data_IF_218279963180
#
_entry.id   IF_218279963180
#
_cell.length_a   1.000
_cell.length_b   1.000
_cell.length_c   1.000
_cell.angle_alpha   90.00
_cell.angle_beta   90.00
_cell.angle_gamma   90.00
#
_symmetry.space_group_name_H-M   'P 1'
#
loop_
_entity.id
_entity.type
_entity.pdbx_description
1 polymer ?
#
# COMPACT_ATOMS: atom_id res chain seq x y z
N UNK A 1 -28.65 50.30 -3.82
CA UNK A 1 -27.37 49.62 -4.85
C UNK A 1 -25.98 49.69 -4.41
N UNK A 2 -25.54 48.26 -4.57
CA UNK A 2 -24.04 47.96 -4.92
C UNK A 2 -23.36 48.98 -3.62
N UNK A 3 -23.46 47.36 -2.42
CA UNK A 3 -22.13 47.35 -0.66
C UNK A 3 -22.39 46.21 -0.59
N UNK A 4 -22.98 45.20 -1.31
CA UNK A 4 -23.32 43.52 -0.23
C UNK A 4 -22.78 42.68 -1.22
N UNK A 5 -22.07 42.98 -2.42
CA UNK A 5 -21.89 41.44 -3.24
C UNK A 5 -19.67 40.59 -3.30
N UNK A 6 -19.11 41.84 -2.45
CA UNK A 6 -18.03 41.60 -2.38
C UNK A 6 -17.28 40.60 -1.02
N UNK A 7 -18.31 40.36 0.03
CA UNK A 7 -17.95 39.50 0.48
C UNK A 7 -17.90 38.15 0.33
N UNK A 8 -18.43 37.13 -0.91
CA UNK A 8 -19.13 35.93 -0.77
C UNK A 8 -18.03 35.60 -2.38
N UNK A 9 -17.12 36.25 -2.87
CA UNK A 9 -15.89 35.85 -3.56
C UNK A 9 -14.70 35.24 -2.64
N UNK A 10 -14.55 35.09 -1.77
CA UNK A 10 -13.15 34.91 -1.44
C UNK A 10 -13.19 33.90 -0.56
N UNK A 11 -13.82 32.89 -0.70
CA UNK A 11 -14.07 30.95 -0.23
C UNK A 11 -13.95 30.42 -1.42
N UNK A 12 -13.67 30.48 -2.50
CA UNK A 12 -13.45 29.38 -3.83
C UNK A 12 -12.34 29.08 -4.69
N UNK A 13 -10.78 29.67 -3.83
CA UNK A 13 -9.48 29.40 -4.12
C UNK A 13 -9.09 27.96 -3.44
N UNK A 14 -10.08 27.44 -3.69
CA UNK A 14 -9.70 25.80 -3.45
C UNK A 14 -8.05 25.35 -4.63
N UNK A 15 -7.06 25.71 -3.64
CA UNK A 15 -6.17 25.25 -4.80
C UNK A 15 -5.85 23.75 -4.83
N UNK A 16 -5.80 23.35 -6.30
CA UNK A 16 -5.70 22.01 -6.07
C UNK A 16 -4.33 21.79 -6.05
N UNK A 17 -3.93 21.29 -4.78
CA UNK A 17 -2.92 20.72 -4.57
C UNK A 17 -1.93 19.52 -5.46
N UNK A 18 -1.38 19.74 -7.11
CA UNK A 18 -0.93 19.00 -7.43
C UNK A 18 0.58 17.99 -6.78
N UNK A 19 -0.26 16.94 -6.37
CA UNK A 19 0.79 16.02 -5.50
C UNK A 19 0.91 15.05 -6.20
N UNK A 20 2.57 13.70 -6.25
CA UNK A 20 2.67 13.06 -6.82
C UNK A 20 2.07 11.69 -7.11
N UNK A 21 1.85 11.20 -7.41
CA UNK A 21 0.77 10.02 -7.55
C UNK A 21 1.53 8.74 -7.79
N UNK A 22 1.80 7.52 -6.56
CA UNK A 22 2.05 6.26 -7.20
C UNK A 22 1.14 5.15 -6.77
N UNK A 23 1.39 4.29 -8.22
CA UNK A 23 0.36 3.60 -7.82
C UNK A 23 1.11 2.11 -8.58
N UNK A 24 0.62 0.73 -8.14
CA UNK A 24 -0.14 0.53 -6.92
C UNK A 24 0.83 0.87 -5.64
N UNK A 25 -0.09 0.55 -4.35
CA UNK A 25 0.38 0.42 -2.97
C UNK A 25 1.32 -0.62 -2.19
N UNK A 26 0.77 -1.48 -3.30
CA UNK A 26 1.65 -2.57 -2.63
C UNK A 26 1.91 -3.97 -4.30
N UNK A 27 2.43 -4.88 -3.86
CA UNK A 27 2.63 -5.72 -4.68
C UNK A 27 2.71 -7.25 -4.16
N UNK A 28 1.76 -7.94 -4.76
CA UNK A 28 2.11 -9.46 -4.06
C UNK A 28 2.98 -10.18 -5.26
N UNK A 29 3.82 -10.56 -5.35
CA UNK A 29 4.88 -11.31 -6.20
C UNK A 29 4.69 -12.86 -5.74
N UNK A 30 5.37 -13.57 -6.94
CA UNK A 30 5.79 -15.27 -7.17
C UNK A 30 6.97 -14.86 -6.59
N UNK A 31 7.75 -15.47 -5.79
CA UNK A 31 9.21 -15.62 -6.56
C UNK A 31 10.09 -16.27 -7.57
N UNK A 32 9.05 -16.79 -8.12
CA UNK A 32 9.60 -17.54 -9.42
C UNK A 32 8.85 -17.36 -11.03
N UNK A 33 8.72 -17.61 -11.66
CA UNK A 33 8.19 -17.35 -13.21
C UNK A 33 7.74 -16.03 -13.55
N UNK A 34 6.08 -15.89 -13.95
CA UNK A 34 5.50 -14.88 -14.65
C UNK A 34 5.27 -13.66 -13.08
N UNK A 35 5.13 -14.06 -12.09
CA UNK A 35 4.30 -13.80 -11.04
C UNK A 35 5.30 -13.23 -10.14
N UNK A 36 6.56 -13.30 -10.57
CA UNK A 36 7.43 -12.78 -10.09
C UNK A 36 7.80 -11.23 -10.64
N UNK A 37 7.03 -10.58 -11.50
CA UNK A 37 7.24 -9.48 -11.98
C UNK A 37 6.03 -8.31 -11.73
N UNK A 38 6.09 -7.00 -11.93
CA UNK A 38 4.93 -6.39 -11.96
C UNK A 38 5.43 -4.93 -12.09
N UNK A 39 4.76 -3.85 -12.21
CA UNK A 39 5.14 -2.48 -11.95
C UNK A 39 4.48 -1.45 -11.65
N UNK A 40 5.63 -0.45 -11.00
CA UNK A 40 4.75 0.79 -10.36
C UNK A 40 4.49 2.22 -12.08
N UNK A 41 3.30 2.82 -11.58
CA UNK A 41 3.06 3.54 -12.43
C UNK A 41 3.54 5.17 -11.22
N UNK A 42 4.29 5.99 -12.06
CA UNK A 42 4.55 7.43 -11.04
C UNK A 42 4.41 8.28 -11.92
N UNK A 43 3.03 9.40 -11.80
CA UNK A 43 2.12 10.47 -12.21
C UNK A 43 2.58 11.39 -11.65
N UNK A 44 3.67 12.52 -12.53
CA UNK A 44 4.13 14.33 -12.19
C UNK A 44 2.82 14.95 -12.77
N UNK A 45 2.17 15.44 -11.63
CA UNK A 45 1.11 16.28 -11.88
C UNK A 45 1.80 17.83 -11.53
N UNK A 46 2.79 18.39 -11.65
CA UNK A 46 3.91 19.41 -11.66
C UNK A 46 4.10 20.02 -13.06
N UNK A 47 4.32 21.31 -13.14
CA UNK A 47 4.68 22.04 -14.28
C UNK A 47 6.42 21.23 -14.66
N UNK A 48 7.38 20.88 -13.53
CA UNK A 48 8.14 20.61 -13.51
C UNK A 48 8.92 19.07 -13.87
N UNK A 49 10.13 19.03 -14.42
CA UNK A 49 10.54 17.22 -14.34
C UNK A 49 10.72 17.13 -13.16
N UNK A 50 10.41 15.69 -12.86
CA UNK A 50 10.86 15.11 -11.42
C UNK A 50 11.49 13.64 -11.65
N UNK A 51 12.54 14.05 -11.08
CA UNK A 51 13.96 12.77 -10.62
C UNK A 51 13.54 11.92 -10.15
N UNK A 52 13.51 10.76 -9.95
CA UNK A 52 13.29 9.59 -8.97
C UNK A 52 13.84 8.66 -8.90
N UNK A 53 14.80 8.42 -7.62
CA UNK A 53 15.68 7.30 -7.65
C UNK A 53 14.94 5.96 -6.40
N UNK A 54 14.81 4.51 -6.80
CA UNK A 54 14.45 3.54 -6.32
C UNK A 54 15.71 3.02 -5.77
N UNK A 55 14.86 2.53 -4.32
CA UNK A 55 15.82 1.69 -4.04
C UNK A 55 14.50 0.56 -3.16
N UNK A 56 15.44 -0.44 -2.56
CA UNK A 56 14.34 -1.71 -1.58
C UNK A 56 15.25 -2.04 -0.47
N UNK A 57 13.98 -2.40 0.71
CA UNK A 57 14.94 -2.98 1.99
C UNK A 57 14.16 -3.93 2.06
N UNK A 58 14.33 -4.91 2.80
CA UNK A 58 14.23 -6.01 3.41
C UNK A 58 13.27 -6.19 4.97
N UNK A 59 12.00 -6.40 5.17
CA UNK A 59 11.99 -5.88 6.35
C UNK A 59 11.70 -7.30 7.24
N UNK A 60 12.46 -7.49 8.08
CA UNK A 60 12.19 -8.14 9.42
C UNK A 60 12.07 -7.87 10.67
N UNK A 61 10.85 -8.10 10.65
CA UNK A 61 10.49 -7.26 12.70
C UNK A 61 10.90 -5.91 12.46
N UNK A 62 11.53 -5.73 13.03
CA UNK A 62 12.04 -4.38 13.19
C UNK A 62 13.80 -3.91 12.56
N UNK A 63 14.09 -4.70 11.51
CA UNK A 63 15.04 -4.81 11.12
C UNK A 63 14.66 -4.42 9.70
N UNK A 64 15.87 -3.75 9.18
CA UNK A 64 16.17 -2.89 8.38
C UNK A 64 17.19 -2.98 6.92
N UNK A 65 16.81 -4.27 5.56
CA UNK A 65 18.16 -4.49 4.99
C UNK A 65 17.98 -4.27 4.01
N UNK A 66 19.27 -3.69 3.17
CA UNK A 66 18.81 -3.26 1.93
C UNK A 66 18.81 -4.45 0.83
N UNK A 67 18.21 -4.39 -0.21
CA UNK A 67 17.53 -5.59 -0.46
C UNK A 67 17.62 -5.24 -2.44
N UNK A 68 17.77 -4.44 -2.35
CA UNK A 68 18.35 -3.89 -4.04
C UNK A 68 19.01 -5.02 -5.20
N UNK A 69 19.38 -6.08 -4.39
CA UNK A 69 20.32 -7.24 -5.28
C UNK A 69 19.34 -8.53 -5.69
N UNK A 70 18.02 -7.77 -4.74
CA UNK A 70 17.03 -9.40 -4.72
C UNK A 70 16.45 -8.87 -6.38
N UNK A 71 16.18 -7.77 -6.07
CA UNK A 71 15.49 -7.42 -7.50
C UNK A 71 16.08 -6.60 -8.81
N UNK A 72 15.66 -7.00 -10.05
CA UNK A 72 15.51 -5.99 -11.14
C UNK A 72 14.35 -5.08 -10.94
N UNK A 73 14.79 -4.06 -10.74
CA UNK A 73 14.49 -2.41 -10.86
C UNK A 73 14.53 -1.70 -12.39
N UNK A 74 13.34 -1.58 -13.32
CA UNK A 74 13.86 -0.86 -14.49
C UNK A 74 12.71 0.34 -15.13
N UNK A 75 13.32 1.14 -15.13
CA UNK A 75 14.70 2.00 -14.70
C UNK A 75 15.16 2.09 -13.29
N UNK A 76 15.77 2.10 -12.90
CA UNK A 76 16.32 2.57 -10.90
C UNK A 76 16.51 3.94 -10.99
N UNK A 77 16.35 4.66 -11.76
CA UNK A 77 16.07 5.82 -11.71
C UNK A 77 15.56 6.27 -13.27
N UNK A 78 14.66 7.77 -12.89
CA UNK A 78 13.51 7.68 -14.03
C UNK A 78 14.02 9.42 -13.85
N UNK A 79 13.62 10.17 -15.00
CA UNK A 79 12.88 11.45 -15.26
C UNK A 79 11.11 11.27 -15.68
N UNK A 80 10.45 12.16 -15.00
CA UNK A 80 9.02 11.87 -15.41
C UNK A 80 8.35 13.41 -15.62
N UNK A 81 8.68 14.01 -16.63
CA UNK A 81 8.14 15.56 -17.32
C UNK A 81 7.21 15.76 -17.08
N UNK A 82 6.63 16.72 -16.79
CA UNK A 82 5.32 17.58 -16.53
C UNK A 82 4.03 17.35 -16.83
N UNK A 83 3.38 16.78 -15.89
CA UNK A 83 1.60 15.92 -16.55
C UNK A 83 2.11 14.77 -17.06
N UNK A 84 3.26 13.84 -16.72
CA UNK A 84 3.31 12.26 -17.19
C UNK A 84 3.34 11.28 -16.65
N UNK A 85 3.25 10.31 -17.03
CA UNK A 85 3.80 9.19 -16.41
C UNK A 85 4.61 8.63 -16.55
N UNK A 86 5.61 7.70 -15.57
CA UNK A 86 6.86 6.50 -15.76
C UNK A 86 6.30 5.39 -15.24
N UNK A 87 6.33 4.41 -15.79
CA UNK A 87 6.42 2.95 -15.15
C UNK A 87 7.62 2.47 -14.88
N UNK A 88 7.88 1.81 -14.29
CA UNK A 88 9.40 1.42 -13.39
C UNK A 88 8.44 -0.28 -13.34
N UNK A 89 9.24 -1.14 -13.52
CA UNK A 89 9.02 -2.65 -13.61
C UNK A 89 10.17 -2.77 -12.21
N UNK A 90 9.29 -3.83 -11.61
CA UNK A 90 10.07 -4.62 -10.87
C UNK A 90 9.77 -6.05 -11.03
N UNK A 91 11.22 -6.87 -10.36
CA UNK A 91 11.13 -8.46 -10.62
C UNK A 91 12.16 -9.15 -9.37
N UNK A 92 12.02 -9.84 -9.08
CA UNK A 92 12.25 -10.80 -7.90
C UNK A 92 13.37 -11.34 -8.54
N UNK A 93 14.67 -11.33 -8.00
CA UNK A 93 15.89 -12.15 -8.34
C UNK A 93 16.58 -13.23 -7.50
N UNK A 94 15.68 -12.56 -5.76
CA UNK A 94 16.48 -12.97 -4.88
C UNK A 94 15.96 -14.74 -4.66
N UNK A 95 16.26 -15.38 -3.73
CA UNK A 95 16.25 -16.75 -3.37
C UNK A 95 14.98 -16.90 -3.32
N UNK A 96 14.61 -18.29 -3.06
CA UNK A 96 13.03 -18.69 -2.81
C UNK A 96 13.12 -18.84 -1.01
N UNK A 97 11.94 -18.36 -0.73
CA UNK A 97 11.69 -18.14 0.61
C UNK A 97 10.90 -18.91 0.55
N UNK A 98 10.79 -19.52 2.08
CA UNK A 98 9.51 -20.56 2.91
C UNK A 98 8.78 -19.98 3.84
N UNK A 99 8.02 -18.82 3.60
CA UNK A 99 6.85 -18.07 3.22
C UNK A 99 7.18 -16.13 3.15
N UNK A 100 6.44 -15.80 2.66
CA UNK A 100 6.50 -14.65 2.44
C UNK A 100 6.78 -13.75 2.77
N UNK A 101 8.03 -12.92 2.09
CA UNK A 101 9.14 -12.07 2.76
C UNK A 101 8.17 -10.68 2.26
N UNK A 102 8.59 -9.40 2.96
CA UNK A 102 7.77 -8.52 2.86
C UNK A 102 9.48 -7.33 2.79
N UNK A 103 8.92 -6.81 1.94
CA UNK A 103 10.11 -5.89 1.42
C UNK A 103 9.51 -4.20 1.06
N UNK A 104 10.03 -3.40 1.33
CA UNK A 104 9.80 -2.04 1.08
C UNK A 104 10.48 -1.66 -0.05
N UNK A 105 9.46 -0.81 -1.08
CA UNK A 105 9.81 -0.22 -2.62
C UNK A 105 10.42 1.39 -1.82
N UNK A 106 10.89 2.58 -2.16
CA UNK A 106 11.05 3.47 -1.71
C UNK A 106 11.27 4.51 -3.29
N UNK A 107 10.94 5.15 -3.39
CA UNK A 107 10.43 6.16 -4.28
C UNK A 107 10.73 7.56 -4.17
N UNK A 108 12.26 7.83 -4.19
CA UNK A 108 12.40 9.32 -3.42
C UNK A 108 12.73 9.93 -4.64
N UNK A 109 12.58 11.42 -4.32
CA UNK A 109 12.65 12.40 -5.81
C UNK A 109 14.10 13.03 -4.93
N UNK A 110 14.98 13.20 -6.02
CA UNK A 110 16.16 13.98 -6.06
C UNK A 110 15.80 15.01 -6.77
N UNK A 111 16.59 16.18 -6.25
CA UNK A 111 16.57 17.16 -6.87
C UNK A 111 17.95 17.51 -7.30
N UNK A 112 17.82 17.53 -8.77
CA UNK A 112 19.08 18.13 -9.69
C UNK A 112 19.74 19.15 -9.28
N UNK A 113 21.18 18.99 -8.83
CA UNK A 113 21.44 20.19 -7.79
C UNK A 113 21.93 21.12 -8.67
N UNK A 114 20.80 22.44 -8.27
CA UNK A 114 21.19 23.78 -9.00
C UNK A 114 21.10 24.72 -7.35
N UNK A 115 21.71 24.92 -6.66
CA UNK A 115 21.43 25.97 -5.78
C UNK A 115 21.41 27.04 -5.99
N UNK A 116 20.97 28.14 -7.24
CA UNK A 116 21.02 29.16 -7.35
C UNK A 116 21.02 30.28 -6.62
N UNK A 117 22.45 31.06 -6.07
CA UNK A 117 22.70 31.74 -5.31
C UNK A 117 21.51 32.58 -4.89
N UNK A 118 20.51 32.59 -5.06
CA UNK A 118 19.29 33.59 -4.77
C UNK A 118 19.07 33.42 -2.87
N UNK A 119 19.58 33.99 -2.49
CA UNK A 119 18.73 34.74 -1.11
C UNK A 119 17.46 34.95 -0.43
N UNK A 120 16.82 33.86 -1.14
CA UNK A 120 15.12 33.67 -0.80
C UNK A 120 15.20 32.49 0.14
N UNK A 121 14.37 32.78 1.73
CA UNK A 121 14.18 31.36 2.08
C UNK A 121 12.88 30.79 1.35
N UNK A 122 13.31 29.81 1.03
CA UNK A 122 12.27 28.89 0.12
C UNK A 122 12.59 27.37 0.70
N UNK A 123 11.26 26.71 1.08
CA UNK A 123 11.20 25.46 1.56
C UNK A 123 10.98 24.47 0.20
N UNK A 124 11.73 23.91 0.20
CA UNK A 124 11.61 23.04 -0.68
C UNK A 124 11.23 21.71 -0.37
N UNK A 125 10.16 21.09 -0.58
CA UNK A 125 9.18 19.42 -0.31
C UNK A 125 9.95 18.69 -1.18
N UNK A 126 10.88 17.49 -0.72
CA UNK A 126 11.13 16.76 -1.48
C UNK A 126 10.14 15.24 -1.03
N UNK A 127 9.30 14.33 -1.90
CA UNK A 127 8.95 13.20 -1.81
C UNK A 127 9.63 12.16 -1.63
N UNK A 128 8.83 11.64 -0.46
CA UNK A 128 9.60 9.91 -0.78
C UNK A 128 8.26 8.98 -0.31
N UNK A 129 8.02 8.46 -1.51
CA UNK A 129 7.27 7.67 -0.97
C UNK A 129 7.57 6.00 -0.53
N UNK A 130 6.85 5.61 -0.24
CA UNK A 130 7.26 3.69 0.10
C UNK A 130 5.84 2.93 -0.02
N UNK A 131 5.54 1.71 -0.67
CA UNK A 131 5.16 0.70 -0.91
C UNK A 131 5.35 -0.68 -0.67
N UNK A 132 4.46 -1.68 -0.48
CA UNK A 132 4.61 -2.53 -0.18
C UNK A 132 4.84 -3.79 -1.02
N UNK A 133 6.38 -4.89 -1.51
CA UNK A 133 6.14 -5.90 -2.22
C UNK A 133 6.34 -7.02 -1.36
N UNK A 134 5.58 -7.87 -0.95
CA UNK A 134 5.65 -8.83 -0.43
C UNK A 134 5.80 -10.31 -1.24
N UNK A 135 6.43 -11.04 -1.44
CA UNK A 135 7.14 -12.12 -2.12
C UNK A 135 7.03 -13.21 -1.66
N UNK A 136 6.14 -14.55 -1.90
CA UNK A 136 5.74 -15.33 -1.57
C UNK A 136 6.37 -16.72 -2.64
N UNK A 137 6.94 -17.60 -1.73
CA UNK A 137 7.17 -18.92 -1.83
C UNK A 137 5.68 -19.61 -3.25
N UNK A 138 6.45 -20.50 -4.20
CA UNK A 138 5.85 -21.01 -4.96
C UNK A 138 4.81 -22.44 -4.44
N UNK A 139 4.98 -22.99 -3.25
CA UNK A 139 3.87 -23.71 -2.80
C UNK A 139 3.34 -22.53 -1.41
N UNK A 140 2.87 -22.05 -2.82
CA UNK A 140 1.49 -21.19 -1.69
C UNK A 140 0.43 -21.85 -1.09
N UNK A 141 0.62 -22.08 0.68
CA UNK A 141 -0.92 -21.79 1.28
C UNK A 141 -1.46 -21.07 1.97
N UNK A 142 -2.37 -20.25 1.53
CA UNK A 142 -2.80 -19.01 2.21
C UNK A 142 -4.04 -20.03 3.15
N UNK A 143 -3.91 -19.98 4.53
CA UNK A 143 -4.73 -19.91 5.12
C UNK A 143 -5.14 -18.74 6.55
N UNK A 144 -6.35 -18.83 6.79
CA UNK A 144 -6.53 -17.47 8.27
C UNK A 144 -7.74 -18.20 8.73
N UNK A 145 -7.00 -18.55 10.60
CA UNK A 145 -7.85 -18.76 11.02
C UNK A 145 -8.58 -17.60 11.96
N UNK A 146 -10.36 -17.42 12.10
CA UNK A 146 -10.90 -16.66 12.85
C UNK A 146 -11.61 -16.76 13.86
N UNK A 147 -11.20 -16.21 14.94
CA UNK A 147 -11.63 -16.57 16.22
C UNK A 147 -12.48 -15.24 16.77
N UNK A 148 -13.85 -15.29 17.13
CA UNK A 148 -14.52 -14.21 17.85
C UNK A 148 -14.73 -14.19 19.05
N UNK A 149 -14.38 -12.97 19.60
CA UNK A 149 -14.16 -12.93 20.99
C UNK A 149 -15.02 -11.48 21.65
N UNK A 150 -16.42 -11.91 22.06
CA UNK A 150 -17.38 -10.86 22.95
C UNK A 150 -17.27 -9.91 21.52
N UNK A 151 -16.40 -8.54 21.72
CA UNK A 151 -17.06 -7.58 20.71
C UNK A 151 -15.75 -7.57 19.76
N UNK A 152 -14.90 -8.26 19.45
CA UNK A 152 -13.52 -8.53 19.00
C UNK A 152 -13.18 -9.40 18.01
N UNK A 153 -13.20 -9.44 16.69
CA UNK A 153 -12.99 -10.19 16.01
C UNK A 153 -10.78 -10.56 15.84
N UNK A 154 -10.33 -11.84 15.95
CA UNK A 154 -9.08 -11.94 15.52
C UNK A 154 -9.08 -13.04 14.53
N UNK A 155 -8.28 -12.00 13.38
CA UNK A 155 -7.56 -13.00 12.04
C UNK A 155 -5.90 -13.69 12.52
N UNK A 156 -6.11 -14.82 12.82
CA UNK A 156 -4.40 -15.24 12.16
C UNK A 156 -4.31 -16.55 10.97
N UNK A 157 -2.97 -15.46 10.44
CA UNK A 157 -2.71 -16.21 9.64
C UNK A 157 -2.13 -17.33 9.74
N UNK A 158 -2.29 -18.44 9.58
CA UNK A 158 -1.24 -19.71 9.70
C UNK A 158 -0.34 -20.49 8.75
N UNK A 159 -0.99 -19.84 7.25
CA UNK A 159 -0.42 -20.14 6.48
C UNK A 159 1.22 -19.83 6.31
N UNK A 160 1.86 -20.19 5.18
CA UNK A 160 3.51 -19.68 4.46
C UNK A 160 2.95 -18.28 3.90
N UNK A 161 1.86 -18.32 3.16
CA UNK A 161 1.71 -17.17 1.89
C UNK A 161 1.26 -15.75 2.67
N UNK A 162 1.38 -14.83 2.60
CA UNK A 162 0.11 -13.39 2.33
C UNK A 162 -0.97 -13.91 2.39
N UNK A 163 -2.11 -13.42 2.92
CA UNK A 163 -3.60 -13.47 2.50
C UNK A 163 -3.93 -12.37 2.11
N UNK A 164 -4.91 -12.38 0.97
CA UNK A 164 -5.73 -11.06 0.62
C UNK A 164 -6.89 -10.74 1.43
N UNK A 165 -6.97 -10.11 2.46
CA UNK A 165 -8.03 -9.78 2.71
C UNK A 165 -9.02 -8.96 2.00
N UNK A 166 -8.90 -8.34 1.12
CA UNK A 166 -9.24 -6.57 0.25
C UNK A 166 -10.32 -7.41 -0.76
N UNK A 167 -10.24 -8.65 -1.37
CA UNK A 167 -11.16 -9.48 -1.86
C UNK A 167 -11.92 -10.77 -1.57
N UNK A 168 -11.58 -10.94 0.33
CA UNK A 168 -12.38 -11.94 0.83
C UNK A 168 -13.42 -11.21 1.37
N UNK A 169 -14.78 -12.27 0.94
CA UNK A 169 -16.06 -12.39 1.41
C UNK A 169 -15.74 -13.08 2.91
N UNK A 170 -16.76 -12.24 3.80
CA UNK A 170 -17.31 -12.75 5.25
C UNK A 170 -18.25 -13.01 5.51
N UNK A 171 -18.56 -14.33 5.87
CA UNK A 171 -19.97 -14.74 6.50
C UNK A 171 -20.18 -14.57 7.78
N UNK A 172 -20.78 -13.56 8.38
CA UNK A 172 -21.33 -13.47 10.03
C UNK A 172 -22.34 -14.15 9.86
N UNK A 173 -22.43 -14.70 11.48
CA UNK A 173 -23.84 -15.56 11.82
C UNK A 173 -23.86 -15.79 13.40
N UNK A 174 -25.15 -15.57 13.84
CA UNK A 174 -25.78 -15.04 15.33
C UNK A 174 -26.86 -15.66 15.28
N UNK A 175 -27.89 -15.22 15.95
CA UNK A 175 -28.84 -15.50 16.38
C UNK A 175 -29.96 -15.04 15.49
N UNK A 176 -29.28 -13.81 15.14
CA UNK A 176 -30.30 -12.97 14.58
C UNK A 176 -30.30 -13.02 12.68
N UNK A 177 -29.26 -14.26 12.50
CA UNK A 177 -29.62 -14.64 11.09
C UNK A 177 -27.47 -14.78 10.64
N UNK A 178 -27.87 -14.53 9.41
CA UNK A 178 -26.50 -14.49 8.47
C UNK A 178 -26.43 -13.37 7.55
N UNK A 179 -25.47 -12.75 7.84
CA UNK A 179 -24.70 -11.51 6.68
C UNK A 179 -23.68 -11.80 6.20
N UNK A 180 -23.35 -11.09 4.66
CA UNK A 180 -22.10 -11.65 4.40
C UNK A 180 -21.54 -9.72 4.02
N UNK A 181 -20.04 -10.02 4.70
CA UNK A 181 -19.50 -8.78 4.29
C UNK A 181 -17.84 -8.41 4.09
N UNK A 182 -17.71 -7.69 3.01
CA UNK A 182 -16.11 -7.37 2.73
C UNK A 182 -15.19 -7.08 3.83
N UNK A 183 -14.27 -6.99 3.49
CA UNK A 183 -12.92 -6.39 4.19
C UNK A 183 -13.23 -5.16 5.62
N UNK A 184 -13.67 -3.95 4.32
CA UNK A 184 -13.95 -2.63 4.76
C UNK A 184 -14.74 -2.40 5.58
N UNK A 185 -16.04 -3.73 5.45
CA UNK A 185 -17.56 -3.59 6.59
C UNK A 185 -16.69 -3.39 8.24
N UNK A 186 -15.44 -4.28 8.00
CA UNK A 186 -14.95 -4.30 9.43
C UNK A 186 -14.16 -2.79 9.89
N UNK A 187 -14.06 -1.96 8.90
CA UNK A 187 -13.89 -0.29 9.34
C UNK A 187 -12.23 -0.38 10.36
N UNK A 188 -11.24 -1.18 9.71
CA UNK A 188 -10.25 -2.05 10.64
C UNK A 188 -9.47 -0.94 10.69
N UNK A 189 -9.08 0.11 9.54
CA UNK A 189 -8.20 0.43 9.02
C UNK A 189 -7.13 0.25 9.23
N UNK A 190 -6.84 -1.36 8.83
CA UNK A 190 -5.65 -2.41 8.78
C UNK A 190 -5.53 -2.71 7.05
N UNK A 191 -4.24 -3.22 6.98
CA UNK A 191 -3.96 -3.06 5.69
C UNK A 191 -4.81 -4.18 4.83
N UNK A 192 -5.60 -4.38 3.58
CA UNK A 192 -6.03 -5.25 2.48
C UNK A 192 -5.34 -6.77 2.37
N UNK A 193 -3.90 -7.24 3.60
CA UNK A 193 -3.59 -8.41 3.71
C UNK A 193 -3.15 -8.88 4.89
N UNK A 194 -3.18 -10.00 4.95
CA UNK A 194 -2.58 -10.62 6.40
C UNK A 194 -1.19 -11.30 6.33
N UNK A 195 -0.34 -11.18 6.66
CA UNK A 195 1.43 -11.75 6.79
C UNK A 195 1.26 -12.77 7.22
N UNK A 196 2.23 -13.98 6.92
CA UNK A 196 2.49 -15.39 7.36
C UNK A 196 2.59 -14.83 8.94
N UNK A 197 1.42 -15.79 9.71
CA UNK A 197 1.93 -16.12 11.46
C UNK A 197 1.73 -14.48 12.15
N UNK A 198 1.27 -13.83 11.55
CA UNK A 198 0.90 -12.69 11.88
C UNK A 198 -1.01 -12.52 12.69
N UNK A 199 -0.90 -11.61 13.58
CA UNK A 199 -2.54 -11.57 13.62
C UNK A 199 -2.67 -10.20 13.47
N UNK A 200 -4.58 -9.99 13.42
CA UNK A 200 -5.14 -8.67 13.15
C UNK A 200 -6.18 -8.86 14.17
N UNK A 201 -6.26 -8.06 15.30
CA UNK A 201 -7.41 -8.08 16.24
C UNK A 201 -7.98 -6.62 16.32
N UNK A 202 -9.63 -6.91 15.70
CA UNK A 202 -10.41 -5.87 15.37
C UNK A 202 -11.83 -5.66 16.00
N UNK A 203 -11.92 -4.60 16.93
CA UNK A 203 -13.04 -3.90 17.26
C UNK A 203 -14.24 -4.30 16.01
N UNK A 204 -15.32 -5.22 16.58
CA UNK A 204 -16.57 -5.25 15.78
C UNK A 204 -17.16 -3.69 15.41
N UNK A 205 -17.42 -3.03 14.88
CA UNK A 205 -18.46 -2.54 14.65
C UNK A 205 -19.91 -2.48 15.68
N UNK A 206 -20.43 -2.02 16.05
CA UNK A 206 -22.01 -2.06 16.89
C UNK A 206 -23.05 -2.25 15.88
N UNK A 207 -22.87 -2.06 14.47
CA UNK A 207 -23.36 -2.96 13.64
C UNK A 207 -23.46 -4.44 13.50
N UNK A 208 -22.22 -5.15 13.42
CA UNK A 208 -21.80 -6.47 13.56
C UNK A 208 -21.57 -7.15 14.58
N UNK A 209 -21.28 -6.60 16.02
CA UNK A 209 -21.40 -7.21 17.44
C UNK A 209 -22.44 -7.70 17.83
N UNK A 210 -23.28 -8.11 17.07
CA UNK A 210 -24.37 -9.35 17.49
C UNK A 210 -24.19 -10.49 16.83
N UNK A 211 -23.10 -10.60 15.86
CA UNK A 211 -22.78 -11.85 15.56
C UNK A 211 -21.61 -12.47 16.33
N UNK A 212 -21.59 -13.96 16.64
CA UNK A 212 -20.79 -15.11 17.10
C UNK A 212 -19.75 -15.62 16.15
N UNK A 213 -20.03 -15.58 14.99
CA UNK A 213 -19.34 -16.52 14.52
C UNK A 213 -18.85 -15.45 13.04
N UNK A 214 -17.74 -15.51 12.31
CA UNK A 214 -16.76 -15.10 11.10
C UNK A 214 -16.72 -16.24 10.43
N UNK A 215 -16.69 -16.78 9.38
CA UNK A 215 -16.23 -17.48 8.47
C UNK A 215 -16.10 -16.82 7.11
N UNK A 216 -14.72 -17.42 6.43
CA UNK A 216 -14.09 -16.71 5.47
C UNK A 216 -15.07 -17.94 4.01
N UNK A 217 -15.63 -17.38 3.31
CA UNK A 217 -16.42 -18.22 2.32
C UNK A 217 -15.82 -17.51 0.67
N UNK A 218 -14.93 -17.16 0.12
CA UNK A 218 -14.63 -16.50 -0.70
C UNK A 218 -13.28 -15.53 -0.46
N UNK A 219 -12.18 -15.95 -1.64
CA UNK A 219 -11.50 -14.91 -2.31
C UNK A 219 -11.47 -14.63 -3.96
#
# INVERSE_FOLDING_TARGET
MKQTVTGLCLLLIAHCVWAIQLSPMFHLLDAAGAGSMNSYQVFNPSDTDVFIDISITKINGSEQLPSDDDFLILPPQGRIPPNSAQRFRIRYLGDMPTQTTLYRVTFEQVNPVELSDDQSSSVALLFKFSTSVMVSPLDCNSNINVDVESKSVKFLNTGNCVFDMSETQFELSGEAGSEVIGWEDFQSGAGGYLMPGRNVFLKLPDSLAKYKEVRVIGQ
#
